data_IF_840229949943
#
_entry.id   IF_840229949943
#
_cell.length_a   1.000
_cell.length_b   1.000
_cell.length_c   1.000
_cell.angle_alpha   90.00
_cell.angle_beta   90.00
_cell.angle_gamma   90.00
#
_symmetry.space_group_name_H-M   'P 1'
#
loop_
_entity.id
_entity.type
_entity.pdbx_description
1 polymer ?
#
# COMPACT_ATOMS: atom_id res chain seq x y z
N UNK A 1 17.79 16.79 -18.24
CA UNK A 1 16.41 16.12 -18.79
C UNK A 1 16.19 14.45 -17.80
N UNK A 2 15.42 15.15 -16.69
CA UNK A 2 15.36 14.26 -15.62
C UNK A 2 13.80 14.54 -15.10
N UNK A 3 12.80 14.26 -15.91
CA UNK A 3 11.29 14.39 -15.33
C UNK A 3 10.05 14.10 -15.49
N UNK A 4 10.31 12.61 -16.51
CA UNK A 4 8.89 11.67 -16.82
C UNK A 4 8.94 10.70 -16.22
N UNK A 5 9.61 9.89 -16.69
CA UNK A 5 9.62 8.96 -15.97
C UNK A 5 9.99 8.95 -14.53
N UNK A 6 10.29 9.71 -13.75
CA UNK A 6 10.76 9.54 -12.26
C UNK A 6 9.19 10.19 -11.73
N UNK A 7 8.41 10.81 -12.35
CA UNK A 7 7.12 11.41 -12.12
C UNK A 7 6.25 10.75 -12.41
N UNK A 8 6.40 10.17 -13.57
CA UNK A 8 5.17 8.79 -13.54
C UNK A 8 5.24 7.32 -12.25
N UNK A 9 6.50 7.00 -12.30
CA UNK A 9 6.84 5.81 -11.23
C UNK A 9 6.71 6.25 -10.08
N UNK A 10 7.01 7.92 -9.46
CA UNK A 10 6.31 8.45 -8.47
C UNK A 10 4.58 8.46 -8.28
N UNK A 11 4.01 8.37 -8.98
CA UNK A 11 2.60 8.55 -9.54
C UNK A 11 2.00 7.32 -9.79
N UNK A 12 2.67 6.29 -9.57
CA UNK A 12 2.16 4.87 -10.17
C UNK A 12 2.12 4.46 -8.42
N UNK A 13 3.61 4.47 -8.03
CA UNK A 13 3.63 4.02 -6.59
C UNK A 13 3.03 4.85 -5.87
N UNK A 14 2.19 5.88 -5.72
CA UNK A 14 1.38 6.50 -5.15
C UNK A 14 0.40 5.93 -5.00
N UNK A 15 -0.54 5.71 -6.47
CA UNK A 15 -1.56 4.76 -6.75
C UNK A 15 -1.75 3.95 -5.94
N UNK A 16 -0.47 2.82 -6.23
CA UNK A 16 -0.54 1.55 -5.76
C UNK A 16 -0.70 1.59 -4.15
N UNK A 17 -0.20 2.01 -3.57
CA UNK A 17 0.26 2.90 -2.28
C UNK A 17 -1.26 2.98 -1.37
N UNK A 18 -2.30 3.45 -2.37
CA UNK A 18 -3.22 4.20 -2.42
C UNK A 18 -3.90 2.67 -2.15
N UNK A 19 -4.08 1.71 -2.97
CA UNK A 19 -5.31 0.90 -3.71
C UNK A 19 -4.91 -0.03 -2.44
N UNK A 20 -3.54 -0.28 -1.75
CA UNK A 20 -3.06 -1.34 -1.14
C UNK A 20 -3.52 -0.81 0.25
N UNK A 21 -3.81 0.70 0.80
CA UNK A 21 -4.05 1.27 2.31
C UNK A 21 -5.62 1.10 2.19
N UNK A 22 -6.15 1.61 0.84
CA UNK A 22 -7.97 1.36 0.77
C UNK A 22 -8.61 0.01 1.46
N UNK A 23 -7.35 -1.05 0.28
CA UNK A 23 -7.78 -2.25 0.69
C UNK A 23 -7.98 -3.09 1.98
N UNK A 24 -6.91 -2.50 2.99
CA UNK A 24 -7.11 -2.66 4.34
C UNK A 24 -7.66 -2.13 5.10
N UNK A 25 -8.14 -1.13 4.75
CA UNK A 25 -9.64 -0.48 5.55
C UNK A 25 -10.96 -0.94 5.30
N UNK A 26 -10.71 -1.79 4.43
CA UNK A 26 -11.96 -2.73 4.17
C UNK A 26 -11.69 -4.21 4.97
N UNK A 27 -10.54 -4.04 5.39
CA UNK A 27 -10.35 -5.71 6.44
C UNK A 27 -10.70 -5.59 7.56
N UNK A 28 -11.46 -6.43 8.06
CA UNK A 28 -11.62 -7.01 9.68
C UNK A 28 -10.03 -6.47 10.65
N UNK A 29 -10.21 -5.19 11.16
CA UNK A 29 -9.70 -4.81 12.16
C UNK A 29 -8.21 -4.30 11.50
N UNK A 30 -8.21 -3.88 10.10
CA UNK A 30 -7.30 -2.96 9.13
C UNK A 30 -6.32 -4.19 8.37
N UNK A 31 -6.10 -5.48 8.90
CA UNK A 31 -5.18 -6.39 8.85
C UNK A 31 -5.65 -7.57 8.21
N UNK A 32 -4.34 -8.03 7.31
CA UNK A 32 -5.21 -9.71 6.11
C UNK A 32 -3.90 -10.45 6.40
N UNK A 33 -3.74 -11.52 5.61
CA UNK A 33 -2.15 -12.22 5.63
C UNK A 33 -1.78 -11.47 4.24
N UNK A 34 -0.63 -11.57 4.35
CA UNK A 34 -0.25 -11.72 3.08
C UNK A 34 -0.50 -12.01 1.51
N UNK A 35 -0.63 -13.08 1.89
CA UNK A 35 -1.51 -14.59 0.82
C UNK A 35 -2.47 -14.10 0.44
N UNK A 36 -3.51 -13.61 1.56
CA UNK A 36 -5.09 -12.58 1.08
C UNK A 36 -4.74 -11.44 0.19
N UNK A 37 -3.84 -10.61 0.48
CA UNK A 37 -3.68 -9.40 -0.06
C UNK A 37 -3.07 -10.08 -1.74
N UNK A 38 -1.76 -10.68 -1.39
CA UNK A 38 -1.11 -10.89 -2.99
C UNK A 38 -1.78 -11.33 -3.56
N UNK A 39 -3.60 -12.37 -3.54
CA UNK A 39 -4.17 -13.03 -4.48
C UNK A 39 -5.64 -11.63 -4.88
N UNK A 40 -5.65 -11.13 -4.06
CA UNK A 40 -6.84 -10.07 -4.05
C UNK A 40 -6.62 -8.54 -4.51
N UNK A 41 -5.08 -8.04 -4.57
CA UNK A 41 -4.67 -6.90 -4.89
C UNK A 41 -3.87 -6.68 -6.29
N UNK A 42 -2.86 -7.71 -6.40
CA UNK A 42 -2.19 -7.42 -6.87
C UNK A 42 -1.98 -7.30 -8.66
N UNK A 43 -3.32 -7.72 -9.22
CA UNK A 43 -2.96 -7.39 -10.49
C UNK A 43 -3.75 -6.25 -10.91
N UNK A 44 -4.01 -5.30 -10.19
CA UNK A 44 -4.70 -4.21 -10.06
C UNK A 44 -3.13 -3.09 -9.88
N UNK A 45 -1.85 -3.90 -9.18
CA UNK A 45 -0.96 -2.93 -8.94
C UNK A 45 0.04 -2.81 -10.24
N UNK A 46 0.52 -1.32 -10.46
CA UNK A 46 1.68 -1.18 -11.06
C UNK A 46 3.05 -1.79 -10.69
N UNK A 47 3.25 -1.76 -9.76
CA UNK A 47 4.68 -2.45 -8.91
C UNK A 47 4.39 -3.60 -8.22
N UNK A 48 4.91 -4.49 -8.06
CA UNK A 48 5.53 -5.68 -7.38
C UNK A 48 4.94 -5.20 -5.99
N UNK A 49 4.05 -5.81 -5.37
CA UNK A 49 3.33 -5.94 -3.88
C UNK A 49 4.49 -5.29 -3.07
N UNK A 50 5.71 -6.15 -3.24
CA UNK A 50 6.33 -6.24 -2.34
C UNK A 50 7.13 -4.82 -1.70
N UNK A 51 7.40 -4.40 -3.53
CA UNK A 51 7.84 -3.00 -3.18
C UNK A 51 7.06 -2.02 -2.81
N UNK A 52 5.59 -2.04 -2.75
CA UNK A 52 4.41 -1.26 -2.62
C UNK A 52 4.48 -1.36 -0.85
N UNK A 53 4.42 -2.58 -0.37
CA UNK A 53 4.56 -2.59 0.92
C UNK A 53 5.86 -2.19 1.84
N UNK A 54 6.83 -2.89 1.14
CA UNK A 54 8.37 -1.67 1.87
C UNK A 54 8.45 0.04 1.67
N UNK A 55 7.40 0.29 0.82
CA UNK A 55 7.06 2.13 0.68
C UNK A 55 6.49 2.23 1.72
N UNK A 56 5.09 1.28 2.27
CA UNK A 56 4.13 1.97 3.23
C UNK A 56 4.96 1.72 4.64
N UNK A 57 5.68 0.57 4.68
CA UNK A 57 5.80 0.36 5.90
C UNK A 57 7.26 1.20 6.17
N UNK A 58 8.25 1.82 5.69
CA UNK A 58 8.94 2.75 5.44
C UNK A 58 8.54 4.23 6.19
N UNK A 59 7.24 4.13 5.39
CA UNK A 59 6.25 5.20 5.43
C UNK A 59 5.42 5.56 7.18
N UNK A 60 5.34 4.05 7.83
CA UNK A 60 4.90 4.37 9.06
C UNK A 60 3.27 3.97 8.64
N UNK A 61 2.68 3.38 7.11
CA UNK A 61 1.43 3.23 7.14
C UNK A 61 1.00 2.10 7.69
N UNK A 62 2.20 1.01 7.63
CA UNK A 62 1.62 -0.03 8.01
C UNK A 62 2.65 -1.00 8.84
N UNK A 63 2.18 -1.88 9.29
CA UNK A 63 3.22 -2.99 9.94
C UNK A 63 2.93 -4.38 9.63
N UNK A 64 4.10 -4.89 9.07
CA UNK A 64 4.78 -6.29 8.93
C UNK A 64 4.97 -7.20 9.92
N UNK A 65 3.82 -7.79 10.59
CA UNK A 65 4.13 -8.72 11.37
C UNK A 65 3.75 -10.52 11.40
N UNK A 66 4.79 -11.29 11.40
CA UNK A 66 4.19 -12.65 11.52
C UNK A 66 3.01 -13.12 10.07
N UNK A 67 3.44 -12.55 8.74
CA UNK A 67 2.60 -13.16 7.54
C UNK A 67 1.92 -12.32 7.53
N UNK A 68 1.36 -10.91 8.49
CA UNK A 68 0.26 -10.08 8.63
C UNK A 68 0.91 -8.72 8.43
N UNK A 69 -0.30 -7.91 7.34
CA UNK A 69 -0.05 -6.80 6.82
C UNK A 69 -0.96 -6.07 7.83
N UNK A 70 -0.85 -4.90 8.46
CA UNK A 70 -1.89 -4.38 9.46
C UNK A 70 -1.76 -2.61 9.23
N UNK A 71 -2.89 -1.91 8.64
CA UNK A 71 -2.49 -0.27 9.12
C UNK A 71 -2.91 -0.24 10.40
N UNK A 72 -2.15 1.28 9.98
CA UNK A 72 -1.87 2.12 11.37
C UNK A 72 -2.90 3.13 11.29
N UNK A 73 -2.64 3.36 12.69
CA UNK A 73 -3.89 4.70 12.56
C UNK A 73 -3.42 6.08 11.74
N UNK A 74 -1.62 6.14 11.39
CA UNK A 74 -0.98 7.09 10.27
C UNK A 74 -1.43 6.66 8.80
N UNK A 75 -1.20 5.34 8.43
CA UNK A 75 -1.73 4.67 7.56
C UNK A 75 -3.25 5.07 7.02
N UNK A 76 -4.24 4.99 8.01
CA UNK A 76 -5.44 5.46 7.83
C UNK A 76 -5.69 6.93 7.84
N UNK A 77 -5.27 7.79 8.35
CA UNK A 77 -5.47 9.65 8.36
C UNK A 77 -4.79 9.29 6.97
N UNK A 78 -3.72 9.35 6.28
CA UNK A 78 -3.40 8.49 5.09
C UNK A 78 -4.21 8.93 4.03
N UNK A 79 -4.91 7.75 4.29
CA UNK A 79 -6.20 7.15 3.29
C UNK A 79 -7.27 8.90 2.83
N UNK A 80 -7.61 9.24 4.25
CA UNK A 80 -8.62 10.05 4.74
C UNK A 80 -8.23 11.28 3.98
N UNK A 81 -7.09 11.81 4.26
CA UNK A 81 -6.61 12.95 3.36
C UNK A 81 -6.28 13.02 1.92
N UNK A 82 -6.75 11.83 1.09
CA UNK A 82 -6.25 11.29 -0.37
C UNK A 82 -7.70 11.08 -1.06
N UNK A 83 -8.89 11.08 -0.03
CA UNK A 83 -9.82 10.80 -0.13
C UNK A 83 -10.56 11.42 -1.68
#
# INVERSE_FOLDING_TARGET
MQSKLYSQLHSSLHTDSLTTLRFLTLQPMGSCFFEEMNSSITDYLNEPLDRVLNTLESSECIRLEDNRIALTDYGLDYVEMNN
#
